data_IF_833245069830
#
_entry.id   IF_833245069830
#
_cell.length_a   1.000
_cell.length_b   1.000
_cell.length_c   1.000
_cell.angle_alpha   90.00
_cell.angle_beta   90.00
_cell.angle_gamma   90.00
#
_symmetry.space_group_name_H-M   'P 1'
#
loop_
_entity.id
_entity.type
_entity.pdbx_description
1 polymer ?
#
# COMPACT_ATOMS: atom_id res chain seq x y z
N UNK A 1 6.23 -22.23 8.72
CA UNK A 1 4.99 -22.25 7.27
C UNK A 1 5.66 -21.90 6.29
N UNK A 2 6.17 -21.29 6.10
CA UNK A 2 6.42 -20.07 4.98
C UNK A 2 7.85 -20.98 4.06
N UNK A 3 8.95 -21.37 4.76
CA UNK A 3 9.91 -22.44 4.90
C UNK A 3 9.92 -23.48 4.43
N UNK A 4 8.67 -23.93 5.03
CA UNK A 4 8.11 -25.53 4.60
C UNK A 4 7.42 -25.79 3.72
N UNK A 5 6.47 -24.88 3.66
CA UNK A 5 5.17 -24.75 2.69
C UNK A 5 5.24 -24.12 0.94
N UNK A 6 6.46 -22.99 1.08
CA UNK A 6 6.54 -21.97 0.21
C UNK A 6 5.38 -20.71 0.63
N UNK A 7 5.38 -19.58 -0.50
CA UNK A 7 4.19 -19.08 -0.32
C UNK A 7 3.03 -19.05 -1.07
N UNK A 8 2.19 -19.01 -0.81
CA UNK A 8 0.40 -19.41 -1.52
C UNK A 8 1.39 -18.53 -3.40
N UNK A 9 0.31 -19.30 -4.58
CA UNK A 9 0.68 -18.66 -5.42
C UNK A 9 0.09 -17.07 -5.32
N UNK A 10 0.80 -15.94 -6.38
CA UNK A 10 0.68 -14.50 -6.72
C UNK A 10 0.92 -13.84 -5.70
N UNK A 11 1.55 -14.42 -4.15
CA UNK A 11 1.78 -13.76 -3.30
C UNK A 11 3.30 -13.38 -3.05
N UNK A 12 3.21 -11.87 -2.21
CA UNK A 12 4.25 -11.37 -1.96
C UNK A 12 4.20 -11.18 -0.41
N UNK A 13 5.45 -10.93 0.17
CA UNK A 13 5.09 -10.35 1.03
C UNK A 13 6.05 -8.98 1.20
N UNK A 14 5.49 -7.92 1.97
CA UNK A 14 6.10 -6.81 2.07
C UNK A 14 6.83 -6.39 3.41
N UNK A 15 7.79 -5.87 3.42
CA UNK A 15 8.52 -6.55 5.49
C UNK A 15 9.21 -4.81 5.21
N UNK A 16 8.85 -4.15 6.10
CA UNK A 16 9.13 -2.80 6.84
C UNK A 16 10.26 -2.85 8.22
N UNK A 17 11.74 -2.68 8.29
CA UNK A 17 12.32 -2.64 9.99
C UNK A 17 12.50 -1.08 9.90
N UNK A 18 11.90 -1.15 10.86
CA UNK A 18 12.70 0.12 11.75
C UNK A 18 14.10 0.65 11.88
N UNK A 19 14.72 1.65 12.27
CA UNK A 19 15.87 1.64 12.33
C UNK A 19 16.33 1.86 14.02
N UNK A 20 15.43 1.41 14.85
CA UNK A 20 15.66 1.22 15.99
C UNK A 20 13.97 -0.23 16.31
N UNK A 21 14.26 -1.13 15.66
CA UNK A 21 13.18 -2.25 16.32
C UNK A 21 12.83 -2.37 17.88
N UNK A 22 12.16 -2.50 18.33
CA UNK A 22 11.36 -2.74 19.54
C UNK A 22 11.54 -4.46 19.48
N UNK A 23 12.18 -5.04 18.96
CA UNK A 23 12.15 -6.23 19.05
C UNK A 23 10.56 -7.14 18.91
N UNK A 24 9.96 -6.65 18.73
CA UNK A 24 8.18 -7.20 17.94
C UNK A 24 8.23 -7.08 16.38
N UNK A 25 7.83 -8.32 15.84
CA UNK A 25 7.55 -8.37 15.21
C UNK A 25 5.76 -9.11 14.42
N UNK A 26 5.69 -8.08 13.90
CA UNK A 26 4.05 -7.64 13.52
C UNK A 26 3.22 -8.14 12.01
N UNK A 27 2.28 -9.11 11.66
CA UNK A 27 1.56 -9.29 10.82
C UNK A 27 0.71 -8.44 10.11
N UNK A 28 0.86 -7.48 9.63
CA UNK A 28 -0.10 -6.45 9.35
C UNK A 28 -1.02 -6.46 7.83
N UNK A 29 -1.87 -5.66 7.85
CA UNK A 29 -2.82 -5.19 7.10
C UNK A 29 -2.07 -3.82 5.89
N UNK A 30 -2.18 -3.83 4.68
CA UNK A 30 -2.02 -2.77 3.95
C UNK A 30 -2.39 -1.90 4.45
N UNK A 31 -1.57 -0.72 4.73
CA UNK A 31 -2.13 0.96 5.17
C UNK A 31 -2.42 1.33 3.93
N UNK A 32 -3.66 2.41 4.24
CA UNK A 32 -3.71 3.30 3.30
C UNK A 32 -3.23 4.89 3.34
N UNK A 33 -2.30 4.98 2.56
CA UNK A 33 -2.01 6.53 2.46
C UNK A 33 -2.53 7.18 1.42
N UNK A 34 -3.47 8.71 1.73
CA UNK A 34 -3.59 8.93 1.14
C UNK A 34 -2.64 10.77 1.28
N UNK A 35 -2.25 10.59 -0.35
CA UNK A 35 -1.43 11.63 -0.46
C UNK A 35 -2.01 13.02 -0.88
N UNK A 36 -2.21 14.33 -0.20
CA UNK A 36 -2.89 15.49 -0.50
C UNK A 36 -1.96 16.24 -1.36
N UNK A 37 -2.26 15.94 -2.62
CA UNK A 37 -1.01 16.69 -3.71
C UNK A 37 -0.40 18.13 -3.47
N UNK A 38 0.79 18.04 -3.56
CA UNK A 38 1.92 19.32 -3.25
C UNK A 38 2.52 18.74 -4.42
N UNK A 39 2.23 19.17 -5.45
CA UNK A 39 2.62 19.51 -6.85
C UNK A 39 3.08 20.47 -6.71
N UNK A 40 4.25 21.02 -6.63
CA UNK A 40 5.20 22.45 -7.03
C UNK A 40 5.80 22.30 -8.37
N UNK A 41 5.12 23.54 -9.23
CA UNK A 41 5.75 23.80 -9.77
C UNK A 41 7.27 25.07 -9.78
N UNK A 42 8.30 24.81 -10.98
CA UNK A 42 9.73 24.82 -10.11
C UNK A 42 10.14 25.62 -12.32
N UNK A 43 10.43 27.13 -12.19
CA UNK A 43 10.49 26.95 -13.49
C UNK A 43 12.18 27.26 -13.31
N UNK A 44 12.89 26.70 -14.56
CA UNK A 44 14.34 26.46 -14.74
C UNK A 44 15.23 27.40 -15.16
N UNK A 45 16.22 27.71 -14.66
CA UNK A 45 16.91 28.82 -15.75
C UNK A 45 16.83 29.43 -17.10
N UNK A 46 16.56 28.53 -17.99
CA UNK A 46 16.05 28.68 -19.19
C UNK A 46 14.28 28.72 -19.88
N UNK A 47 13.52 28.98 -18.68
CA UNK A 47 12.01 29.46 -18.40
C UNK A 47 11.32 28.18 -18.48
N UNK A 48 11.76 26.96 -18.60
CA UNK A 48 11.09 25.72 -18.64
C UNK A 48 10.44 25.19 -17.56
N UNK A 49 9.37 25.31 -17.35
CA UNK A 49 8.22 24.64 -15.97
C UNK A 49 8.57 23.15 -16.12
N UNK A 50 8.99 22.89 -15.03
CA UNK A 50 9.29 21.55 -14.01
C UNK A 50 8.44 21.61 -12.82
N UNK A 51 7.86 19.87 -12.80
CA UNK A 51 6.87 19.69 -11.14
C UNK A 51 7.72 18.24 -10.79
N UNK A 52 7.41 19.17 -9.50
CA UNK A 52 7.70 18.23 -8.14
C UNK A 52 6.58 17.63 -7.14
N UNK A 53 6.50 16.76 -7.77
CA UNK A 53 5.00 15.53 -6.77
C UNK A 53 5.85 16.00 -5.44
N UNK A 54 5.41 16.64 -4.23
CA UNK A 54 5.97 16.72 -3.04
C UNK A 54 5.20 15.77 -2.38
N UNK A 55 5.73 15.05 -0.97
CA UNK A 55 5.59 14.13 -0.20
C UNK A 55 3.95 14.22 0.55
N UNK A 56 3.82 15.38 0.42
CA UNK A 56 2.25 15.85 0.59
C UNK A 56 1.82 15.29 2.36
N UNK A 57 0.75 16.46 2.71
CA UNK A 57 0.53 15.31 4.15
C UNK A 57 -0.20 14.17 3.80
N UNK A 58 0.61 13.12 4.64
CA UNK A 58 0.08 11.85 4.43
C UNK A 58 -1.66 11.58 5.44
N UNK A 59 -2.29 11.37 5.04
CA UNK A 59 -3.30 10.45 6.08
C UNK A 59 -3.22 9.35 5.89
N UNK A 60 -2.25 8.76 6.93
CA UNK A 60 -2.35 7.56 7.12
C UNK A 60 -3.65 6.89 7.60
N UNK A 61 -3.97 5.75 6.75
CA UNK A 61 -5.12 4.49 7.79
C UNK A 61 -4.64 4.64 9.12
N UNK A 62 -5.39 5.07 10.12
CA UNK A 62 -5.50 4.48 11.63
C UNK A 62 -5.93 3.26 12.02
N UNK A 63 -5.97 2.30 11.43
CA UNK A 63 -6.16 0.67 11.80
C UNK A 63 -4.93 0.81 12.74
N UNK A 64 -5.52 0.07 13.69
CA UNK A 64 -4.42 -0.57 14.43
C UNK A 64 -3.58 -1.37 14.34
N UNK A 65 -3.74 -2.53 13.11
CA UNK A 65 -3.00 -3.64 12.64
C UNK A 65 -2.77 -3.39 11.19
N UNK A 66 -2.42 -1.72 10.87
CA UNK A 66 -1.68 -1.88 9.76
C UNK A 66 -0.02 -1.55 9.53
N UNK A 67 0.66 -2.12 8.75
CA UNK A 67 1.73 -1.59 8.50
C UNK A 67 2.50 -0.26 8.63
N UNK A 68 1.35 0.79 8.66
CA UNK A 68 2.14 1.98 9.06
C UNK A 68 2.18 2.37 10.56
N UNK A 69 0.56 1.85 11.07
CA UNK A 69 0.37 2.33 12.76
C UNK A 69 1.71 1.25 13.51
N UNK A 70 2.06 -0.21 12.89
CA UNK A 70 3.00 -0.90 13.71
C UNK A 70 4.14 -0.57 13.79
N UNK A 71 4.71 -0.19 12.55
CA UNK A 71 6.00 0.52 12.12
C UNK A 71 6.12 1.44 13.13
N UNK A 72 5.28 2.56 13.14
CA UNK A 72 5.25 3.72 14.07
C UNK A 72 5.89 3.53 15.80
N UNK A 73 5.32 2.66 16.03
CA UNK A 73 5.58 1.45 17.17
C UNK A 73 7.22 0.88 17.57
N UNK A 74 7.53 1.04 16.26
CA UNK A 74 9.02 0.42 16.05
C UNK A 74 9.13 -1.25 15.99
N UNK A 75 7.71 -1.35 15.47
CA UNK A 75 7.60 -2.95 15.38
C UNK A 75 7.88 -3.20 13.88
N UNK A 76 8.81 -4.16 13.80
CA UNK A 76 9.21 -4.99 12.38
C UNK A 76 7.69 -5.17 11.20
N UNK A 77 7.14 -4.97 10.47
CA UNK A 77 5.83 -5.16 9.65
C UNK A 77 6.35 -6.22 8.69
N UNK A 78 4.92 -7.15 8.74
CA UNK A 78 5.53 -8.11 7.70
C UNK A 78 3.82 -8.11 7.21
N UNK A 79 3.39 -7.61 5.89
CA UNK A 79 2.06 -7.52 4.91
C UNK A 79 1.90 -8.56 3.74
N UNK A 80 1.53 -9.70 4.20
CA UNK A 80 1.36 -10.14 2.61
C UNK A 80 0.02 -9.60 1.69
N UNK A 81 0.62 -9.93 0.76
CA UNK A 81 -0.04 -9.05 -0.77
C UNK A 81 0.07 -10.01 -1.84
N UNK A 82 -1.25 -10.33 -2.19
CA UNK A 82 -1.82 -10.48 -3.54
C UNK A 82 -1.15 -9.54 -4.98
N UNK A 83 -0.47 -10.06 -5.72
CA UNK A 83 -0.34 -9.33 -6.97
C UNK A 83 -1.56 -9.41 -7.64
N UNK A 84 -2.19 -10.49 -7.81
CA UNK A 84 -4.01 -10.32 -8.55
C UNK A 84 -4.75 -9.52 -7.52
N UNK A 85 -5.17 -8.33 -8.54
CA UNK A 85 -6.37 -7.70 -7.59
C UNK A 85 -7.41 -7.51 -8.53
N UNK A 86 -7.64 -8.44 -9.14
CA UNK A 86 -8.86 -8.68 -9.64
C UNK A 86 -9.90 -9.10 -8.49
N UNK A 87 -11.00 -8.12 -8.67
CA UNK A 87 -12.24 -8.60 -7.81
C UNK A 87 -13.18 -9.49 -8.44
N UNK A 88 -12.37 -11.08 -7.68
CA UNK A 88 -13.23 -11.94 -8.10
C UNK A 88 -14.77 -12.34 -7.40
N UNK A 89 -15.18 -11.41 -6.57
CA UNK A 89 -16.47 -11.64 -5.99
C UNK A 89 -17.10 -10.54 -6.69
N UNK A 90 -16.54 -9.19 -7.07
CA UNK A 90 -17.44 -8.07 -7.83
C UNK A 90 -17.91 -8.31 -9.27
N UNK A 91 -16.87 -9.68 -9.77
CA UNK A 91 -16.27 -10.07 -11.05
C UNK A 91 -17.57 -11.06 -11.42
N UNK A 92 -17.79 -12.02 -10.05
CA UNK A 92 -19.06 -12.63 -10.16
C UNK A 92 -20.53 -12.14 -10.02
N UNK A 93 -20.70 -11.03 -9.36
CA UNK A 93 -21.96 -10.44 -8.95
C UNK A 93 -22.26 -9.50 -10.42
N UNK A 94 -21.40 -9.74 -11.37
CA UNK A 94 -21.90 -8.58 -12.47
C UNK A 94 -21.92 -9.11 -13.88
N UNK A 95 -21.54 -11.06 -13.56
CA UNK A 95 -21.45 -11.82 -14.69
C UNK A 95 -22.18 -12.29 -15.07
N UNK A 96 -22.75 -11.38 -17.00
CA UNK A 96 -23.64 -11.60 -17.16
C UNK A 96 -24.89 -10.48 -17.50
N UNK A 97 -24.81 -9.86 -16.56
CA UNK A 97 -25.48 -8.41 -16.06
C UNK A 97 -24.89 -6.71 -16.04
N UNK A 98 -24.05 -7.16 -16.23
CA UNK A 98 -23.14 -5.85 -16.55
C UNK A 98 -23.37 -5.01 -17.28
N UNK A 99 -23.88 -5.15 -18.57
CA UNK A 99 -24.63 -4.55 -19.75
C UNK A 99 -26.38 -5.48 -19.84
N UNK A 100 -27.00 -4.78 -18.98
CA UNK A 100 -28.67 -4.70 -19.45
C UNK A 100 -29.22 -3.48 -19.73
N UNK A 101 -28.94 -3.00 -21.30
CA UNK A 101 -29.87 -1.82 -21.68
C UNK A 101 -31.49 -2.76 -22.04
N UNK A 102 -32.31 -1.72 -21.29
CA UNK A 102 -33.77 -1.67 -21.39
C UNK A 102 -33.67 -0.81 -22.51
#
# INVERSE_FOLDING_TARGET
HILADGLPAATLLNVNIPDNPNGSISLTRQGRRRWSGDLLEVIDPKGTPHYWIGSGRTLADTSADSDISMFAKGSITITPIRVDRTDDDFLTTVNGTWWYDD
#
